data_IF_905767560076
#
_entry.id   IF_905767560076
#
_cell.length_a   1.000
_cell.length_b   1.000
_cell.length_c   1.000
_cell.angle_alpha   90.00
_cell.angle_beta   90.00
_cell.angle_gamma   90.00
#
_symmetry.space_group_name_H-M   'P 1'
#
loop_
_entity.id
_entity.type
_entity.pdbx_description
1 polymer ?
#
# COMPACT_ATOMS: atom_id res chain seq x y z
N UNK A 1 14.76 -59.46 -13.62
CA UNK A 1 15.33 -59.19 -11.71
C UNK A 1 14.30 -58.68 -10.59
N UNK A 2 14.32 -58.75 -9.61
CA UNK A 2 13.65 -57.63 -8.45
C UNK A 2 14.49 -56.47 -8.08
N UNK A 3 13.76 -55.27 -7.90
CA UNK A 3 14.23 -54.56 -7.15
C UNK A 3 14.38 -54.68 -5.46
N UNK A 4 15.83 -53.97 -5.52
CA UNK A 4 16.08 -54.51 -3.70
C UNK A 4 15.12 -53.91 -2.53
N UNK A 5 14.74 -52.43 -3.18
CA UNK A 5 14.64 -51.31 -2.06
C UNK A 5 12.37 -51.60 -2.00
N UNK A 6 12.08 -52.21 -3.10
CA UNK A 6 10.32 -52.42 -2.69
C UNK A 6 9.77 -53.71 -3.11
N UNK A 7 10.72 -55.06 -4.34
CA UNK A 7 10.59 -56.02 -4.32
C UNK A 7 9.66 -56.08 -5.92
N UNK A 8 9.00 -54.90 -6.76
CA UNK A 8 8.84 -55.24 -7.90
C UNK A 8 9.59 -55.83 -9.01
N UNK A 9 9.36 -56.45 -9.70
CA UNK A 9 9.83 -57.64 -10.70
C UNK A 9 10.09 -56.06 -11.87
N UNK A 10 11.71 -56.07 -12.45
CA UNK A 10 12.15 -55.25 -13.47
C UNK A 10 12.65 -55.99 -14.45
N UNK A 11 12.23 -55.74 -15.70
CA UNK A 11 12.93 -56.08 -17.16
C UNK A 11 14.57 -55.73 -17.15
N UNK A 12 14.80 -56.79 -17.81
CA UNK A 12 16.32 -57.04 -17.90
C UNK A 12 17.31 -55.45 -17.99
N UNK A 13 16.55 -54.99 -18.44
CA UNK A 13 17.64 -53.30 -19.63
C UNK A 13 16.89 -52.23 -18.54
N UNK A 14 16.33 -52.80 -17.00
CA UNK A 14 15.95 -51.45 -16.40
C UNK A 14 16.78 -50.37 -15.29
N UNK A 15 17.62 -49.75 -15.82
CA UNK A 15 18.31 -48.62 -14.82
C UNK A 15 17.63 -48.04 -13.77
N UNK A 16 16.20 -47.89 -13.53
CA UNK A 16 15.92 -47.66 -12.77
C UNK A 16 13.76 -48.37 -12.66
N UNK A 17 14.15 -48.59 -11.17
CA UNK A 17 12.47 -48.83 -10.82
C UNK A 17 11.31 -48.15 -11.51
N UNK A 18 10.38 -48.88 -12.16
CA UNK A 18 9.28 -47.80 -12.63
C UNK A 18 8.26 -48.12 -11.31
N UNK A 19 7.92 -48.41 -10.32
CA UNK A 19 7.35 -48.85 -9.01
C UNK A 19 7.42 -47.74 -8.08
N UNK A 20 9.16 -47.63 -7.58
CA UNK A 20 9.54 -46.72 -6.65
C UNK A 20 10.51 -45.52 -7.07
N UNK A 21 11.09 -45.71 -7.99
CA UNK A 21 12.05 -44.81 -8.80
C UNK A 21 13.53 -45.10 -8.15
N UNK A 22 13.88 -46.45 -7.65
CA UNK A 22 15.54 -46.78 -6.65
C UNK A 22 16.23 -47.18 -8.42
N UNK A 23 17.18 -46.81 -8.42
CA UNK A 23 18.06 -47.23 -9.30
C UNK A 23 18.38 -48.57 -9.01
N UNK A 24 18.46 -49.51 -10.18
CA UNK A 24 18.78 -50.37 -10.10
C UNK A 24 20.42 -50.92 -10.68
N UNK A 25 21.27 -51.77 -9.49
CA UNK A 25 22.44 -52.23 -9.37
C UNK A 25 23.32 -51.28 -8.26
N UNK A 26 22.73 -50.43 -7.55
CA UNK A 26 23.80 -49.75 -6.77
C UNK A 26 23.77 -50.66 -5.26
N UNK A 27 23.98 -51.12 -4.74
CA UNK A 27 24.11 -51.70 -3.31
C UNK A 27 23.74 -50.40 -2.12
N UNK A 28 22.93 -50.40 -1.13
CA UNK A 28 22.77 -49.85 -0.47
C UNK A 28 24.45 -49.42 0.30
N UNK A 29 24.98 -48.46 -0.08
CA UNK A 29 25.63 -47.77 1.35
C UNK A 29 24.34 -46.32 1.14
N UNK A 30 23.55 -46.33 2.76
CA UNK A 30 22.92 -45.51 2.98
C UNK A 30 24.00 -44.26 3.41
N UNK A 31 23.70 -43.16 2.77
CA UNK A 31 24.36 -41.65 3.04
C UNK A 31 22.68 -41.67 3.49
N UNK A 32 22.34 -41.10 5.11
CA UNK A 32 21.60 -40.46 5.64
C UNK A 32 21.26 -39.29 4.85
N UNK A 33 20.62 -39.27 3.68
CA UNK A 33 19.84 -38.45 3.34
C UNK A 33 18.94 -37.73 3.89
N UNK A 34 19.32 -36.36 4.59
CA UNK A 34 18.65 -35.90 4.89
C UNK A 34 17.70 -35.25 4.18
N UNK A 35 16.32 -35.64 4.23
CA UNK A 35 15.71 -34.97 2.84
C UNK A 35 15.68 -33.69 2.04
N UNK A 36 16.21 -33.52 1.61
CA UNK A 36 16.89 -32.14 0.81
C UNK A 36 15.76 -32.37 -0.09
N UNK A 37 14.71 -31.01 0.72
CA UNK A 37 13.81 -30.55 0.01
C UNK A 37 14.14 -29.87 -1.22
N UNK A 38 13.23 -30.64 -2.36
CA UNK A 38 13.40 -30.28 -3.49
C UNK A 38 12.59 -28.87 -3.73
N UNK A 39 12.77 -28.40 -3.21
CA UNK A 39 12.13 -27.23 -3.44
C UNK A 39 12.06 -26.96 -4.62
N UNK A 40 11.21 -26.96 -5.92
CA UNK A 40 11.42 -27.04 -7.51
C UNK A 40 12.31 -25.54 -7.19
N UNK A 41 13.52 -26.38 -8.45
CA UNK A 41 13.38 -24.96 -9.11
C UNK A 41 12.11 -24.21 -10.20
N UNK A 42 11.36 -23.62 -9.51
CA UNK A 42 10.71 -22.82 -10.39
C UNK A 42 10.81 -22.12 -10.95
N UNK A 43 11.29 -22.68 -12.19
CA UNK A 43 11.46 -21.53 -13.47
C UNK A 43 11.16 -20.20 -12.78
N UNK A 44 12.45 -19.92 -13.50
CA UNK A 44 13.08 -17.93 -13.09
C UNK A 44 11.50 -17.56 -13.32
N UNK A 45 10.79 -17.02 -12.46
CA UNK A 45 9.31 -16.24 -12.54
C UNK A 45 8.78 -16.16 -11.29
N UNK A 46 9.34 -14.74 -10.41
CA UNK A 46 8.98 -14.68 -8.93
C UNK A 46 9.28 -15.28 -7.93
N UNK A 47 10.64 -14.92 -7.53
CA UNK A 47 10.98 -15.31 -6.38
C UNK A 47 10.21 -13.82 -5.82
N UNK A 48 9.18 -14.61 -4.67
CA UNK A 48 8.64 -13.44 -4.12
C UNK A 48 9.14 -12.51 -3.42
N UNK A 49 9.41 -11.39 -3.96
CA UNK A 49 10.00 -9.60 -3.05
C UNK A 49 8.42 -9.87 -2.03
N UNK A 50 8.76 -9.84 -0.49
CA UNK A 50 7.79 -9.86 -0.09
C UNK A 50 7.82 -8.30 0.19
N UNK A 51 6.55 -7.89 -1.03
CA UNK A 51 6.08 -6.67 -1.29
C UNK A 51 4.57 -6.41 -0.57
N UNK A 52 4.12 -7.16 0.58
CA UNK A 52 3.08 -7.16 1.50
C UNK A 52 2.37 -5.52 1.66
N UNK A 53 3.14 -5.03 1.87
CA UNK A 53 2.92 -3.41 2.32
C UNK A 53 2.83 -2.55 1.28
N UNK A 54 3.60 -2.49 -0.23
CA UNK A 54 2.78 -2.43 -1.38
C UNK A 54 1.91 -2.29 -2.19
N UNK A 55 1.75 -3.46 -1.54
CA UNK A 55 0.50 -3.83 -2.78
C UNK A 55 -1.09 -3.66 -1.42
N UNK A 56 -0.80 -3.52 -0.11
CA UNK A 56 -1.69 -3.50 0.75
C UNK A 56 -1.76 -1.96 0.56
N UNK A 57 -0.87 -1.08 -0.04
CA UNK A 57 -1.26 0.52 -0.25
C UNK A 57 -1.79 0.64 -1.77
N UNK A 58 -1.07 -0.18 -2.88
CA UNK A 58 -1.54 0.21 -3.96
C UNK A 58 -2.67 -0.70 -4.66
N UNK A 59 -3.51 -1.53 -3.82
CA UNK A 59 -4.37 -2.35 -4.06
C UNK A 59 -6.05 -2.02 -3.39
N UNK A 60 -5.61 -1.20 -2.11
CA UNK A 60 -6.52 -0.77 -0.92
C UNK A 60 -6.66 0.12 -0.88
N UNK A 61 -5.63 0.31 0.43
CA UNK A 61 -5.31 1.84 1.36
C UNK A 61 -5.47 3.12 0.08
N UNK A 62 -4.90 3.25 -0.75
CA UNK A 62 -4.80 4.36 -1.74
C UNK A 62 -5.66 4.83 -2.83
N UNK A 63 -6.73 4.00 -2.89
CA UNK A 63 -8.07 3.82 -3.80
C UNK A 63 -8.75 4.23 -2.50
N UNK A 64 -9.22 3.85 -1.13
CA UNK A 64 -10.19 4.36 -0.44
C UNK A 64 -9.66 5.24 0.01
N UNK A 65 -8.85 5.65 -0.10
CA UNK A 65 -8.31 7.34 0.70
C UNK A 65 -8.66 8.32 -0.60
N UNK A 66 -8.23 8.49 -1.63
CA UNK A 66 -8.81 8.87 -3.11
C UNK A 66 -10.20 9.00 -2.78
N UNK A 67 -10.92 7.81 -2.85
CA UNK A 67 -12.56 7.95 -2.41
C UNK A 67 -12.97 8.86 -1.09
N UNK A 68 -12.10 8.68 -0.24
CA UNK A 68 -12.59 9.60 0.97
C UNK A 68 -12.36 11.01 0.60
N UNK A 69 -11.42 11.49 -0.29
CA UNK A 69 -10.70 12.60 -0.09
C UNK A 69 -11.99 13.10 -1.58
N UNK A 70 -12.38 12.56 -2.07
CA UNK A 70 -13.18 12.35 -2.87
C UNK A 70 -14.71 13.17 -2.13
N UNK A 71 -15.27 12.28 -1.65
CA UNK A 71 -16.43 12.71 -0.55
C UNK A 71 -16.33 14.25 0.21
N UNK A 72 -15.06 14.35 0.61
CA UNK A 72 -14.62 15.24 1.19
C UNK A 72 -14.43 16.13 1.22
N UNK A 73 -13.53 16.35 -0.23
CA UNK A 73 -13.65 17.41 -1.29
C UNK A 73 -15.27 18.01 -1.90
N UNK A 74 -15.91 16.89 -2.70
CA UNK A 74 -17.24 17.44 -2.85
C UNK A 74 -18.10 17.90 -1.07
N UNK A 75 -17.87 17.77 -0.16
CA UNK A 75 -18.78 18.05 0.90
C UNK A 75 -18.22 19.49 1.24
N UNK A 76 -16.52 20.04 1.19
CA UNK A 76 -16.20 21.23 1.50
C UNK A 76 -16.22 22.27 0.29
N UNK A 77 -16.43 21.61 -0.56
CA UNK A 77 -16.64 22.51 -2.00
C UNK A 77 -18.15 23.26 -1.94
N UNK A 78 -18.94 22.81 -1.71
CA UNK A 78 -20.61 22.41 -1.40
C UNK A 78 -21.19 23.17 -0.24
N UNK A 79 -20.39 22.80 0.47
CA UNK A 79 -20.86 23.13 2.03
C UNK A 79 -22.31 22.37 2.77
N UNK A 80 -22.42 21.35 2.12
CA UNK A 80 -22.89 20.20 2.20
C UNK A 80 -22.72 19.18 3.51
N UNK A 81 -22.19 19.79 4.43
CA UNK A 81 -22.38 19.24 6.00
C UNK A 81 -22.29 20.50 6.83
N UNK A 82 -23.30 19.63 7.98
CA UNK A 82 -23.34 20.37 9.16
C UNK A 82 -22.45 19.88 10.72
N UNK A 83 -22.12 21.41 11.15
CA UNK A 83 -21.13 21.24 12.28
C UNK A 83 -22.05 21.28 13.65
N UNK A 84 -21.70 20.49 14.33
CA UNK A 84 -22.58 20.26 15.76
C UNK A 84 -23.90 20.52 15.26
N UNK A 85 -24.96 19.64 14.62
CA UNK A 85 -26.16 19.95 14.05
C UNK A 85 -26.44 21.65 14.04
N UNK A 86 -25.02 22.36 13.78
CA UNK A 86 -25.34 23.83 12.73
C UNK A 86 -25.08 23.61 11.63
N UNK A 87 -26.07 23.90 10.57
CA UNK A 87 -26.06 24.16 9.14
C UNK A 87 -24.90 25.15 8.76
N UNK A 88 -23.71 25.18 8.00
CA UNK A 88 -22.62 25.32 7.18
C UNK A 88 -22.97 27.18 6.75
N UNK A 89 -24.10 26.97 6.22
CA UNK A 89 -24.61 28.11 5.90
C UNK A 89 -24.42 29.16 6.85
N UNK A 90 -25.29 28.93 7.92
CA UNK A 90 -25.59 29.70 9.58
C UNK A 90 -23.83 29.75 9.74
N UNK A 91 -22.97 28.95 9.79
CA UNK A 91 -21.52 29.60 9.72
C UNK A 91 -20.68 30.31 8.94
N UNK A 92 -21.15 30.09 7.97
CA UNK A 92 -20.72 31.44 6.57
C UNK A 92 -21.32 32.51 6.74
N UNK A 93 -22.46 32.95 7.21
CA UNK A 93 -23.17 33.86 7.74
C UNK A 93 -22.26 34.67 8.68
N UNK A 94 -22.26 34.20 9.70
CA UNK A 94 -20.99 34.61 11.11
C UNK A 94 -19.55 34.60 10.56
N UNK A 95 -18.87 33.59 9.66
CA UNK A 95 -17.83 33.80 9.14
C UNK A 95 -17.70 33.73 7.79
N UNK A 96 -17.76 34.61 7.04
CA UNK A 96 -17.52 34.87 5.56
C UNK A 96 -16.25 34.48 4.79
N UNK A 97 -15.20 34.55 5.62
CA UNK A 97 -13.93 33.67 5.55
C UNK A 97 -13.96 32.81 5.27
N UNK A 98 -14.17 31.76 6.27
CA UNK A 98 -14.49 29.94 6.39
C UNK A 98 -15.01 29.79 5.23
N UNK A 99 -15.97 29.98 4.11
CA UNK A 99 -16.44 29.66 3.03
C UNK A 99 -15.17 29.84 1.67
N UNK A 100 -14.87 30.57 1.88
CA UNK A 100 -13.19 30.73 0.75
C UNK A 100 -12.27 29.77 1.28
N UNK A 101 -11.70 29.23 2.96
CA UNK A 101 -11.03 28.25 3.44
C UNK A 101 -11.70 26.98 2.91
N UNK A 102 -12.54 26.57 3.09
CA UNK A 102 -13.04 24.82 3.07
C UNK A 102 -13.07 25.01 1.39
N UNK A 103 -12.99 26.08 0.65
CA UNK A 103 -13.12 25.77 -1.05
C UNK A 103 -11.96 25.85 -1.45
N UNK A 104 -10.77 26.16 -0.93
CA UNK A 104 -9.68 26.21 -1.03
C UNK A 104 -8.66 25.04 -0.55
N UNK A 105 -9.14 24.19 0.85
CA UNK A 105 -8.91 23.45 1.15
C UNK A 105 -9.54 21.92 0.62
N UNK A 106 -10.25 21.87 -0.22
CA UNK A 106 -11.60 21.01 -1.17
C UNK A 106 -10.16 20.81 -2.21
N UNK A 107 -10.04 22.22 -2.83
CA UNK A 107 -8.82 22.03 -4.19
C UNK A 107 -7.84 21.48 -3.82
N UNK A 108 -7.21 21.75 -2.38
CA UNK A 108 -5.74 20.52 -1.95
C UNK A 108 -6.27 19.34 -1.91
N UNK A 109 -7.53 18.93 -1.07
CA UNK A 109 -7.64 17.55 -1.07
C UNK A 109 -8.07 16.59 -2.88
N UNK A 110 -8.47 17.48 -3.78
CA UNK A 110 -8.49 17.25 -5.04
C UNK A 110 -7.28 16.81 -5.55
N UNK A 111 -6.20 17.60 -5.27
CA UNK A 111 -4.61 17.39 -5.63
C UNK A 111 -3.97 16.15 -5.05
N UNK A 112 -4.25 16.34 -3.62
CA UNK A 112 -4.36 15.15 -2.79
C UNK A 112 -4.43 13.64 -3.85
N UNK A 113 -5.83 13.49 -3.85
CA UNK A 113 -6.78 12.46 -4.49
C UNK A 113 -5.80 12.02 -5.73
N UNK A 114 -5.56 13.17 -6.65
CA UNK A 114 -4.65 12.93 -8.20
C UNK A 114 -3.14 12.19 -7.71
N UNK A 115 -2.56 12.96 -6.99
CA UNK A 115 -1.22 12.11 -6.32
C UNK A 115 -1.53 10.48 -5.89
N UNK A 116 -2.36 10.27 -5.13
CA UNK A 116 -2.68 9.14 -4.09
C UNK A 116 -3.06 8.18 -5.57
N UNK A 117 -3.90 8.60 -6.62
CA UNK A 117 -4.25 7.83 -7.77
C UNK A 117 -2.57 7.45 -8.77
N UNK A 118 -1.87 8.54 -9.01
CA UNK A 118 -0.90 8.15 -9.43
C UNK A 118 0.19 7.92 -8.93
N UNK A 119 0.12 7.46 -7.25
CA UNK A 119 1.29 6.96 -6.18
C UNK A 119 0.36 5.04 -6.69
N UNK A 120 -0.60 4.61 -6.45
CA UNK A 120 -1.13 3.58 -6.56
C UNK A 120 -0.52 3.08 -7.79
N UNK A 121 -1.01 3.71 -9.21
CA UNK A 121 -0.30 3.32 -10.17
C UNK A 121 1.07 3.10 -10.38
N UNK A 122 1.95 4.28 -9.75
CA UNK A 122 3.53 4.03 -9.63
C UNK A 122 3.63 3.08 -8.97
N UNK A 123 3.23 2.75 -7.96
CA UNK A 123 3.94 1.27 -7.48
C UNK A 123 3.28 0.14 -7.83
N UNK A 124 2.05 -0.22 -8.68
CA UNK A 124 1.50 -1.08 -9.62
C UNK A 124 2.65 -1.30 -10.48
N UNK A 125 3.31 -0.25 -11.19
CA UNK A 125 4.00 -0.47 -12.33
C UNK A 125 5.59 -0.69 -12.00
N UNK A 126 5.67 -0.64 -10.50
CA UNK A 126 7.59 -0.30 -9.60
C UNK A 126 8.20 0.62 -10.44
N UNK A 127 7.35 1.88 -10.59
CA UNK A 127 8.27 3.00 -11.03
C UNK A 127 9.29 3.67 -10.49
N UNK A 128 10.24 3.86 -10.33
CA UNK A 128 11.64 4.71 -9.37
C UNK A 128 10.86 5.33 -8.90
N UNK A 129 9.95 6.44 -9.27
CA UNK A 129 9.45 7.64 -8.41
C UNK A 129 8.09 7.37 -7.15
N UNK A 130 8.07 5.99 -7.31
CA UNK A 130 6.38 5.65 -6.80
C UNK A 130 6.88 5.86 -5.12
N UNK A 131 7.91 6.02 -4.41
CA UNK A 131 8.07 6.20 -3.00
C UNK A 131 8.09 8.14 -2.67
N UNK A 132 8.59 8.84 -3.85
CA UNK A 132 8.67 10.25 -3.95
C UNK A 132 7.36 10.79 -4.30
N UNK A 133 6.38 10.44 -5.07
CA UNK A 133 5.46 10.67 -5.45
C UNK A 133 4.29 10.71 -4.18
N UNK A 134 4.62 9.25 -3.53
CA UNK A 134 3.88 9.30 -2.77
C UNK A 134 3.99 9.94 -1.29
N UNK A 135 5.40 10.39 -1.13
CA UNK A 135 5.74 10.77 0.15
C UNK A 135 5.32 12.34 -0.12
N UNK A 136 5.58 12.87 -1.20
CA UNK A 136 5.46 14.50 -1.78
C UNK A 136 3.13 15.03 -1.68
N UNK A 137 2.82 13.23 -1.77
CA UNK A 137 1.06 13.35 -1.66
C UNK A 137 0.54 13.60 -0.22
N UNK A 138 1.59 12.77 1.04
CA UNK A 138 1.50 13.03 2.23
C UNK A 138 1.92 14.48 2.89
N UNK A 139 3.16 14.76 2.12
CA UNK A 139 3.94 15.92 2.99
C UNK A 139 2.62 17.25 2.41
N UNK A 140 1.89 17.29 1.14
CA UNK A 140 1.29 18.39 0.74
C UNK A 140 -0.70 18.38 1.54
N UNK A 141 -0.68 16.85 1.52
CA UNK A 141 -1.61 16.62 2.42
C UNK A 141 -1.54 17.10 3.96
N UNK A 142 -0.27 16.74 4.86
CA UNK A 142 0.07 17.61 6.01
C UNK A 142 0.33 18.83 6.02
N UNK A 143 0.69 19.73 4.64
CA UNK A 143 0.80 21.68 4.71
C UNK A 143 -0.77 21.49 4.59
N UNK A 144 -1.73 21.35 4.25
CA UNK A 144 -2.88 21.94 3.53
C UNK A 144 -4.03 21.39 4.99
N UNK A 145 -3.85 20.46 5.63
CA UNK A 145 -4.04 20.19 6.88
C UNK A 145 -3.66 21.20 8.11
N UNK A 146 -2.66 21.57 8.09
CA UNK A 146 -2.23 23.03 8.96
C UNK A 146 -2.58 23.91 8.75
N UNK A 147 -2.71 24.47 6.91
CA UNK A 147 -3.46 25.74 6.81
C UNK A 147 -4.72 25.72 6.72
N UNK A 148 -5.22 24.54 6.53
CA UNK A 148 -6.32 24.71 7.36
C UNK A 148 -6.66 24.91 8.94
N UNK A 149 -6.36 23.84 9.77
CA UNK A 149 -6.12 24.53 11.10
C UNK A 149 -5.83 25.72 11.55
N UNK A 150 -4.64 26.74 10.99
CA UNK A 150 -4.20 27.68 11.47
C UNK A 150 -5.55 28.43 10.82
N UNK A 151 -6.20 28.45 9.67
CA UNK A 151 -7.18 29.30 9.03
C UNK A 151 -8.63 29.24 10.04
N UNK A 152 -8.78 28.15 10.51
CA UNK A 152 -10.25 27.89 11.58
C UNK A 152 -9.61 28.66 12.46
N UNK A 153 -8.24 28.31 13.04
CA UNK A 153 -8.20 28.99 14.25
C UNK A 153 -8.65 30.70 14.77
N UNK A 154 -7.66 31.02 13.17
CA UNK A 154 -7.83 32.84 13.17
C UNK A 154 -9.19 33.37 12.46
N UNK A 155 -10.45 32.30 11.87
CA UNK A 155 -11.54 32.87 11.53
C UNK A 155 -12.40 32.94 12.96
N UNK A 156 -12.09 31.83 13.60
CA UNK A 156 -13.56 31.49 14.39
C UNK A 156 -12.66 31.33 15.89
N UNK A 157 -11.97 31.04 16.18
CA UNK A 157 -11.11 30.55 17.55
C UNK A 157 -11.80 29.52 18.12
N UNK A 158 -12.76 28.10 17.66
CA UNK A 158 -13.28 27.30 17.83
C UNK A 158 -12.24 26.09 17.51
N UNK A 159 -11.47 26.05 18.66
CA UNK A 159 -11.53 24.25 18.83
C UNK A 159 -11.70 22.96 18.13
N UNK A 160 -13.08 22.91 18.60
CA UNK A 160 -13.58 21.65 18.17
C UNK A 160 -13.75 21.15 16.97
N UNK A 161 -13.84 22.40 15.76
CA UNK A 161 -13.78 22.52 14.44
C UNK A 161 -12.73 21.74 13.66
N UNK A 162 -11.54 21.79 14.58
CA UNK A 162 -9.90 21.31 14.23
C UNK A 162 -9.64 20.07 14.03
N UNK A 163 -10.65 19.50 15.63
CA UNK A 163 -9.81 17.86 15.47
C UNK A 163 -10.11 16.70 14.80
N UNK A 164 -10.83 16.95 13.25
CA UNK A 164 -10.50 16.02 12.38
C UNK A 164 -9.38 16.51 11.64
N UNK A 165 -8.96 17.90 11.02
CA UNK A 165 -7.84 18.34 10.57
C UNK A 165 -6.49 17.89 11.19
N UNK A 166 -6.78 17.33 12.69
CA UNK A 166 -5.30 17.25 13.47
C UNK A 166 -5.04 15.65 12.88
N UNK A 167 -6.34 14.97 13.39
CA UNK A 167 -6.49 13.39 13.38
C UNK A 167 -5.65 13.57 11.33
N UNK A 168 -5.98 13.69 10.54
CA UNK A 168 -5.42 13.60 9.47
C UNK A 168 -4.17 14.41 9.17
N UNK A 169 -3.62 15.57 10.05
CA UNK A 169 -2.54 15.91 10.15
C UNK A 169 -1.47 14.85 10.47
N UNK A 170 -2.29 14.34 11.90
CA UNK A 170 -1.16 13.08 12.31
C UNK A 170 -1.00 11.92 11.40
N UNK A 171 -2.17 11.15 10.28
CA UNK A 171 -2.04 10.39 9.49
C UNK A 171 -1.23 10.45 8.48
N UNK A 172 -1.18 11.73 8.40
CA UNK A 172 -0.15 12.33 7.27
C UNK A 172 0.84 12.25 7.37
N UNK A 173 1.61 12.81 8.61
CA UNK A 173 3.01 12.81 8.97
C UNK A 173 3.32 11.08 9.07
N UNK A 174 2.61 10.62 9.44
CA UNK A 174 2.81 8.98 9.91
C UNK A 174 3.34 8.18 8.94
N UNK A 175 2.17 8.67 8.07
CA UNK A 175 1.99 7.68 6.72
C UNK A 175 3.07 8.37 5.63
N UNK A 176 3.58 9.65 4.97
CA UNK A 176 4.74 10.55 5.10
C UNK A 176 6.21 9.27 5.46
N UNK A 177 6.20 9.31 6.89
CA UNK A 177 7.47 8.70 7.22
C UNK A 177 7.50 7.37 6.90
N UNK A 178 6.18 6.35 7.63
CA UNK A 178 6.22 4.99 7.27
C UNK A 178 6.81 4.68 5.49
N UNK A 179 5.85 5.29 4.74
CA UNK A 179 6.15 4.67 3.62
C UNK A 179 7.77 5.41 2.82
N UNK A 180 7.93 6.61 3.11
CA UNK A 180 9.59 6.88 3.34
C UNK A 180 10.65 5.93 3.38
N UNK A 181 10.49 5.33 4.69
CA UNK A 181 11.08 4.17 5.39
C UNK A 181 11.57 3.46 4.01
N UNK A 182 10.34 2.97 4.49
CA UNK A 182 9.60 1.48 3.19
C UNK A 182 10.73 1.39 1.80
N UNK A 183 10.15 2.48 1.44
CA UNK A 183 10.67 2.94 -0.03
C UNK A 183 11.90 3.57 0.04
N UNK A 184 12.44 3.80 0.55
CA UNK A 184 13.94 4.24 0.58
C UNK A 184 14.90 3.10 0.80
N UNK A 185 14.34 1.87 1.70
CA UNK A 185 15.09 0.84 2.28
C UNK A 185 14.88 -0.17 0.78
N UNK A 186 14.26 0.50 -0.16
CA UNK A 186 14.03 -0.68 -1.20
C UNK A 186 13.88 -0.06 -2.77
N UNK A 187 14.30 0.55 -2.56
CA UNK A 187 15.05 1.62 -4.48
C UNK A 187 15.43 0.56 -5.21
N UNK A 188 15.78 -0.75 -4.99
CA UNK A 188 16.41 -1.76 -5.96
C UNK A 188 15.28 -2.47 -6.57
N UNK A 189 13.81 -2.35 -5.96
CA UNK A 189 12.94 -2.95 -6.82
C UNK A 189 12.38 -1.94 -7.63
N UNK A 190 12.47 -0.77 -6.97
CA UNK A 190 11.50 0.24 -8.14
C UNK A 190 12.58 0.79 -9.01
N UNK A 191 12.57 0.31 -10.34
CA UNK A 191 13.71 0.92 -11.35
C UNK A 191 13.15 1.10 -12.76
N UNK A 192 11.82 1.25 -13.08
CA UNK A 192 11.25 1.04 -13.91
C UNK A 192 10.70 2.89 -14.44
#
# INVERSE_FOLDING_TARGET
MFCSSCGTQLSDDAQFCSNCGARVGVANTNPTVNPVTYTNPTVAGNGGLDIKWAHFLSYGYLWVAAFMNLIWGIVYLTGEFDFNDIPREVMYYEYDALAYADKLYAVAIFIVLTMQLISAIYILNLKRDAGTILFAAYVFKGIAALLMIAGVIIITGDLEMIILNIFTLFGAVIMAVVNKIYFDNRKEIYVR
#
